data_IF_239204823802
#
_entry.id   IF_239204823802
#
_cell.length_a   1.000
_cell.length_b   1.000
_cell.length_c   1.000
_cell.angle_alpha   90.00
_cell.angle_beta   90.00
_cell.angle_gamma   90.00
#
_symmetry.space_group_name_H-M   'P 1'
#
loop_
_entity.id
_entity.type
_entity.pdbx_description
1 polymer ?
#
# COMPACT_ATOMS: atom_id res chain seq x y z
N UNK A 1 -2.29 11.09 -6.77
CA UNK A 1 -1.98 11.68 -8.26
C UNK A 1 -2.56 10.52 -9.50
N UNK A 2 -2.26 10.68 -10.21
CA UNK A 2 -3.27 9.23 -11.75
C UNK A 2 -2.02 8.55 -11.56
N UNK A 3 -2.04 7.52 -11.32
CA UNK A 3 -1.58 6.45 -11.57
C UNK A 3 -1.09 5.64 -13.11
N UNK A 4 0.65 6.26 -13.56
CA UNK A 4 0.34 5.26 -15.04
C UNK A 4 0.51 3.66 -14.81
N UNK A 5 -0.26 2.82 -15.81
CA UNK A 5 -0.22 1.49 -15.44
C UNK A 5 0.85 1.21 -16.03
N UNK A 6 1.66 0.03 -15.15
CA UNK A 6 3.10 -0.63 -15.64
C UNK A 6 3.01 -0.58 -17.12
N UNK A 7 2.07 -1.06 -17.89
CA UNK A 7 2.24 -1.24 -19.30
C UNK A 7 2.20 -0.39 -19.89
N UNK A 8 1.30 0.92 -19.90
CA UNK A 8 2.13 2.41 -20.49
C UNK A 8 3.44 2.75 -20.07
N UNK A 9 3.89 2.53 -18.79
CA UNK A 9 5.23 3.20 -17.92
C UNK A 9 6.33 2.24 -19.12
N UNK A 10 5.94 0.82 -18.94
CA UNK A 10 6.96 0.29 -20.39
C UNK A 10 7.00 0.56 -21.63
N UNK A 11 5.86 1.08 -22.40
CA UNK A 11 5.67 2.09 -23.32
C UNK A 11 6.28 3.34 -23.58
N UNK A 12 5.80 4.13 -22.67
CA UNK A 12 6.91 5.40 -22.39
C UNK A 12 8.39 5.80 -22.28
N UNK A 13 8.79 4.23 -21.80
CA UNK A 13 10.35 3.93 -21.71
C UNK A 13 10.81 3.91 -22.86
N UNK A 14 9.87 2.69 -23.90
CA UNK A 14 10.64 2.02 -24.95
C UNK A 14 10.77 3.49 -26.15
N UNK A 15 9.12 4.17 -26.45
CA UNK A 15 9.17 5.42 -26.65
C UNK A 15 10.51 6.41 -26.63
N UNK A 16 11.16 6.78 -25.32
CA UNK A 16 11.66 7.76 -24.81
C UNK A 16 13.17 7.47 -25.17
N UNK A 17 13.54 5.46 -25.80
CA UNK A 17 14.71 5.36 -25.70
C UNK A 17 14.41 3.81 -25.99
N UNK A 18 15.19 3.42 -27.74
CA UNK A 18 14.27 2.11 -28.25
C UNK A 18 15.33 1.05 -27.65
N UNK A 19 16.15 1.29 -27.08
CA UNK A 19 17.25 0.55 -26.39
C UNK A 19 16.43 0.26 -25.07
N UNK A 20 15.63 0.58 -24.40
CA UNK A 20 15.42 0.69 -23.35
C UNK A 20 14.03 -0.09 -23.47
N UNK A 21 13.12 -0.68 -22.03
CA UNK A 21 14.02 -1.73 -21.35
C UNK A 21 14.66 -2.97 -22.31
N UNK A 22 14.16 -3.55 -23.44
CA UNK A 22 13.77 -4.76 -24.16
C UNK A 22 15.02 -5.14 -24.44
N UNK A 23 16.37 -4.19 -24.93
CA UNK A 23 18.06 -4.42 -25.54
C UNK A 23 18.78 -4.17 -23.96
N UNK A 24 17.99 -3.57 -22.79
CA UNK A 24 19.29 -3.69 -21.51
C UNK A 24 19.67 -4.99 -21.08
N UNK A 25 20.74 -5.40 -21.12
CA UNK A 25 20.90 -6.51 -20.53
C UNK A 25 20.70 -7.24 -18.73
N UNK A 26 21.11 -6.19 -18.29
CA UNK A 26 20.25 -6.43 -16.63
C UNK A 26 18.61 -6.73 -16.91
N UNK A 27 17.87 -5.84 -17.42
CA UNK A 27 16.38 -6.38 -17.53
C UNK A 27 16.19 -7.13 -18.76
N UNK A 28 17.11 -7.82 -19.34
CA UNK A 28 16.88 -8.90 -20.08
C UNK A 28 16.87 -10.24 -18.87
N UNK A 29 18.13 -9.99 -18.07
CA UNK A 29 18.64 -11.31 -17.09
C UNK A 29 17.15 -11.40 -16.41
N UNK A 30 16.76 -10.25 -15.93
CA UNK A 30 15.71 -10.45 -14.80
C UNK A 30 14.44 -10.90 -15.35
N UNK A 31 14.22 -10.51 -16.65
CA UNK A 31 12.50 -10.75 -17.20
C UNK A 31 12.86 -12.01 -17.93
N UNK A 32 14.10 -12.87 -18.79
CA UNK A 32 14.21 -13.80 -19.52
C UNK A 32 13.71 -13.11 -20.86
N UNK A 33 13.43 -11.95 -21.49
CA UNK A 33 13.15 -11.16 -22.71
C UNK A 33 14.07 -11.21 -23.37
N UNK A 34 14.55 -11.94 -24.40
CA UNK A 34 15.93 -11.64 -25.17
C UNK A 34 15.80 -10.46 -25.88
N UNK A 35 15.18 -9.32 -25.87
CA UNK A 35 14.85 -8.74 -27.24
C UNK A 35 13.09 -8.15 -27.09
N UNK A 36 13.02 -7.35 -27.80
CA UNK A 36 11.11 -6.58 -28.34
C UNK A 36 10.02 -7.57 -27.93
N UNK A 37 9.88 -7.78 -27.36
CA UNK A 37 8.43 -8.66 -27.07
C UNK A 37 7.68 -9.22 -28.20
N UNK A 38 7.21 -8.21 -29.12
CA UNK A 38 6.80 -8.48 -30.11
C UNK A 38 7.26 -9.00 -31.18
N UNK A 39 8.59 -8.83 -31.19
CA UNK A 39 9.06 -9.57 -32.76
C UNK A 39 8.75 -10.86 -33.06
N UNK A 40 8.62 -11.00 -33.63
CA UNK A 40 8.06 -12.60 -34.69
C UNK A 40 8.87 -12.76 -36.27
N UNK A 41 9.40 -14.32 -36.30
CA UNK A 41 9.80 -14.70 -37.15
C UNK A 41 8.68 -15.19 -38.33
N UNK A 42 8.54 -14.96 -39.19
CA UNK A 42 8.06 -15.67 -40.64
C UNK A 42 7.67 -17.04 -40.39
N UNK A 43 6.94 -17.80 -40.16
CA UNK A 43 6.60 -19.18 -39.79
C UNK A 43 7.08 -19.90 -38.53
N UNK A 44 7.62 -19.30 -37.78
CA UNK A 44 8.06 -19.78 -36.25
C UNK A 44 7.67 -19.08 -35.09
N UNK A 45 6.31 -18.19 -35.07
CA UNK A 45 5.19 -17.85 -34.18
C UNK A 45 6.28 -15.93 -33.37
N UNK A 46 5.78 -15.95 -32.05
CA UNK A 46 6.24 -15.09 -31.68
C UNK A 46 8.01 -15.07 -31.14
N UNK A 47 9.21 -14.73 -31.32
CA UNK A 47 9.95 -15.13 -31.27
C UNK A 47 10.59 -14.70 -29.78
N UNK A 48 9.95 -13.91 -29.06
CA UNK A 48 10.85 -13.78 -27.05
C UNK A 48 9.50 -13.50 -26.56
N UNK A 49 8.05 -14.52 -26.89
CA UNK A 49 7.16 -14.45 -26.24
C UNK A 49 6.49 -15.56 -26.48
N UNK A 50 6.99 -16.78 -25.85
CA UNK A 50 6.20 -17.86 -26.27
C UNK A 50 4.53 -18.31 -26.38
N UNK A 51 4.00 -17.49 -25.48
CA UNK A 51 2.52 -17.15 -25.43
C UNK A 51 1.50 -16.69 -26.73
N UNK A 52 2.77 -15.93 -27.16
CA UNK A 52 2.14 -15.13 -28.01
C UNK A 52 2.07 -16.04 -29.65
N UNK A 53 1.09 -16.01 -30.43
CA UNK A 53 0.79 -15.99 -31.96
C UNK A 53 1.68 -14.81 -32.75
N UNK A 54 1.73 -15.24 -34.20
CA UNK A 54 2.16 -14.33 -35.07
C UNK A 54 1.71 -13.29 -34.94
N UNK A 55 -0.24 -13.27 -35.17
CA UNK A 55 -0.83 -12.40 -35.35
C UNK A 55 -0.98 -11.30 -34.16
N UNK A 56 -0.61 -11.90 -32.68
CA UNK A 56 -0.76 -11.27 -31.46
C UNK A 56 0.23 -10.29 -31.18
N UNK A 57 1.68 -10.92 -32.06
CA UNK A 57 3.24 -10.29 -32.11
C UNK A 57 2.89 -9.11 -32.81
N UNK A 58 1.85 -9.29 -34.38
CA UNK A 58 2.10 -8.12 -35.35
C UNK A 58 0.88 -7.43 -35.02
N UNK A 59 -0.43 -7.24 -34.26
CA UNK A 59 -1.11 -6.74 -33.60
C UNK A 59 -0.27 -5.91 -32.21
N UNK A 60 0.53 -6.23 -31.43
CA UNK A 60 1.03 -5.36 -30.54
C UNK A 60 2.05 -4.82 -31.37
N UNK A 61 3.02 -5.08 -32.19
CA UNK A 61 3.67 -4.42 -32.96
C UNK A 61 3.17 -2.95 -33.63
N UNK A 62 1.74 -3.10 -34.10
CA UNK A 62 1.34 -2.08 -34.44
C UNK A 62 0.60 -1.13 -33.48
N UNK A 63 0.28 -1.55 -32.43
CA UNK A 63 -0.12 -0.59 -31.33
C UNK A 63 1.20 -0.21 -30.78
N UNK A 64 2.32 -0.83 -30.52
CA UNK A 64 3.43 -0.35 -30.12
C UNK A 64 4.01 1.20 -30.61
N UNK A 65 3.93 0.81 -32.15
CA UNK A 65 4.29 2.20 -33.15
C UNK A 65 3.85 2.96 -33.42
N UNK A 66 2.02 2.80 -33.11
CA UNK A 66 1.05 3.89 -32.96
C UNK A 66 1.00 4.46 -31.65
N UNK A 67 1.53 4.10 -30.69
CA UNK A 67 1.67 4.60 -29.19
C UNK A 67 2.41 5.31 -30.03
N UNK A 68 3.73 5.30 -30.16
CA UNK A 68 5.16 6.24 -30.74
C UNK A 68 4.89 6.75 -31.27
N UNK A 69 3.98 6.93 -32.31
CA UNK A 69 3.68 8.23 -33.16
C UNK A 69 2.22 9.32 -32.69
N UNK A 70 1.73 8.76 -32.11
CA UNK A 70 0.69 9.67 -30.89
C UNK A 70 1.42 11.01 -30.41
N UNK A 71 0.43 11.78 -30.97
CA UNK A 71 1.03 13.15 -30.22
C UNK A 71 0.69 12.80 -28.79
N UNK A 72 -0.23 12.42 -27.92
CA UNK A 72 0.14 11.69 -26.53
C UNK A 72 -0.12 10.45 -26.35
N UNK A 73 1.13 9.81 -26.40
CA UNK A 73 1.02 8.18 -26.08
C UNK A 73 -0.15 7.60 -24.71
N UNK A 74 -0.07 8.26 -24.02
CA UNK A 74 -1.28 7.96 -22.86
C UNK A 74 -2.71 8.13 -22.82
N UNK A 75 -2.84 9.37 -23.75
CA UNK A 75 -4.26 9.23 -24.38
C UNK A 75 -5.04 8.23 -25.48
N UNK A 76 -3.73 7.95 -26.25
CA UNK A 76 -3.83 6.89 -27.10
C UNK A 76 -3.66 5.65 -26.34
N UNK A 77 -3.18 5.49 -25.64
CA UNK A 77 -3.30 4.28 -24.61
C UNK A 77 -4.63 3.72 -23.89
N UNK A 78 -4.53 5.20 -23.59
CA UNK A 78 -6.06 5.28 -22.48
C UNK A 78 -7.27 5.25 -23.56
N UNK A 79 -7.68 5.21 -24.76
CA UNK A 79 -8.52 4.94 -25.65
C UNK A 79 -9.42 3.51 -25.28
N UNK A 80 -11.05 3.86 -25.21
CA UNK A 80 -11.87 2.68 -24.41
C UNK A 80 -12.55 2.11 -25.76
N UNK A 81 -12.32 0.95 -26.76
CA UNK A 81 -13.13 1.00 -27.87
C UNK A 81 -12.27 -0.42 -28.42
N UNK A 82 -13.06 -0.86 -29.00
CA UNK A 82 -13.00 -1.66 -30.44
C UNK A 82 -12.27 -0.86 -31.64
N UNK A 83 -11.14 -0.70 -31.75
CA UNK A 83 -10.07 -0.09 -32.45
C UNK A 83 -9.76 -0.95 -33.31
N UNK A 84 -8.60 0.31 -33.63
CA UNK A 84 -7.70 -1.06 -34.57
C UNK A 84 -6.23 -1.14 -33.82
N UNK A 85 -6.78 -0.96 -32.58
CA UNK A 85 -5.48 -0.87 -31.59
C UNK A 85 -5.85 -2.14 -30.60
N UNK A 86 -7.04 -2.04 -30.43
CA UNK A 86 -7.97 -2.97 -29.07
C UNK A 86 -7.41 -4.77 -29.27
N UNK A 87 -6.76 -5.36 -29.98
CA UNK A 87 -5.83 -6.61 -29.79
C UNK A 87 -5.00 -6.54 -29.75
N UNK A 88 -3.79 -5.87 -29.91
CA UNK A 88 -2.64 -5.14 -29.59
C UNK A 88 -2.72 -4.76 -28.19
N UNK A 89 -3.41 -3.98 -27.49
CA UNK A 89 -3.67 -3.18 -26.81
C UNK A 89 -3.84 -4.44 -25.63
N UNK A 90 -4.74 -5.14 -26.29
CA UNK A 90 -5.30 -6.31 -25.28
C UNK A 90 -4.44 -7.17 -24.65
N UNK A 91 -3.89 -7.50 -25.49
CA UNK A 91 -2.13 -8.73 -25.40
C UNK A 91 -1.58 -8.54 -24.71
N UNK A 92 -1.02 -7.02 -25.04
CA UNK A 92 0.01 -6.60 -24.20
C UNK A 92 -0.43 -6.46 -22.90
N UNK A 93 -1.41 -5.48 -22.43
CA UNK A 93 -1.88 -5.40 -20.96
C UNK A 93 -2.37 -6.89 -20.40
N UNK A 94 -2.48 -8.02 -20.84
CA UNK A 94 -3.21 -8.97 -20.11
C UNK A 94 -1.21 -9.60 -19.99
N UNK A 95 -0.34 -9.56 -21.37
CA UNK A 95 1.02 -10.32 -21.07
C UNK A 95 1.90 -9.64 -19.79
N UNK A 96 1.99 -8.26 -19.56
CA UNK A 96 2.68 -7.67 -18.69
C UNK A 96 2.12 -7.83 -17.31
N UNK A 97 0.71 -8.03 -17.58
CA UNK A 97 0.39 -8.63 -15.81
C UNK A 97 0.37 -9.86 -15.35
N UNK A 98 0.79 -10.39 -16.00
CA UNK A 98 0.94 -11.95 -15.92
C UNK A 98 2.23 -11.94 -15.71
N UNK A 99 3.31 -11.33 -16.76
CA UNK A 99 4.76 -11.50 -16.60
C UNK A 99 5.02 -10.72 -15.73
N UNK A 100 4.58 -9.39 -14.76
CA UNK A 100 5.19 -8.53 -13.78
C UNK A 100 5.37 -9.55 -12.64
N UNK A 101 4.45 -10.20 -12.69
CA UNK A 101 4.02 -11.38 -11.53
C UNK A 101 5.59 -12.43 -11.19
N UNK A 102 5.70 -12.72 -12.37
CA UNK A 102 7.31 -14.04 -12.44
C UNK A 102 8.39 -13.28 -12.65
N UNK A 103 8.59 -12.03 -13.33
CA UNK A 103 9.48 -11.24 -13.23
C UNK A 103 10.40 -10.93 -11.75
N UNK A 104 9.20 -10.79 -10.54
CA UNK A 104 9.36 -10.84 -9.14
C UNK A 104 10.22 -9.45 -8.91
N UNK A 105 10.20 -8.39 -9.92
CA UNK A 105 10.28 -7.02 -9.90
C UNK A 105 9.65 -6.60 -8.77
N UNK A 106 8.27 -7.03 -7.84
CA UNK A 106 7.31 -6.59 -6.50
C UNK A 106 8.69 -6.93 -5.20
N UNK A 107 9.13 -8.18 -5.55
CA UNK A 107 9.99 -8.50 -4.38
C UNK A 107 11.26 -7.68 -4.63
N UNK A 108 11.67 -7.22 -5.64
CA UNK A 108 13.00 -6.78 -5.39
C UNK A 108 12.95 -4.97 -5.11
N UNK A 109 12.11 -4.62 -5.37
CA UNK A 109 11.25 -3.09 -4.77
C UNK A 109 10.97 -3.33 -3.53
N UNK A 110 10.46 -4.40 -2.97
CA UNK A 110 10.23 -4.84 -1.07
C UNK A 110 11.59 -4.77 -0.76
N UNK A 111 12.32 -5.65 -1.49
CA UNK A 111 14.36 -5.65 -0.77
C UNK A 111 14.62 -4.63 -1.21
N UNK A 112 14.61 -3.39 -1.66
CA UNK A 112 15.33 -2.26 -1.91
C UNK A 112 14.48 -1.50 -0.65
N UNK A 113 13.34 -1.11 -0.43
CA UNK A 113 12.36 -0.85 0.29
C UNK A 113 13.44 -1.17 2.09
N UNK A 114 12.78 -2.53 2.06
CA UNK A 114 13.57 -2.86 3.08
C UNK A 114 15.41 -2.69 3.55
N UNK A 115 16.14 -2.62 2.71
CA UNK A 115 17.22 -2.26 2.97
C UNK A 115 17.94 -0.87 3.01
N UNK A 116 16.73 -0.04 2.28
CA UNK A 116 16.93 1.23 2.28
C UNK A 116 15.71 1.37 3.93
N UNK A 117 15.59 1.48 4.90
CA UNK A 117 14.85 1.53 5.93
C UNK A 117 13.41 2.00 5.53
N UNK A 118 12.83 1.91 4.68
CA UNK A 118 11.73 2.31 3.65
C UNK A 118 10.71 1.09 3.82
N UNK A 119 10.44 0.26 4.61
CA UNK A 119 9.46 -0.55 4.79
C UNK A 119 8.28 0.10 5.47
N UNK A 120 7.13 -0.55 4.86
CA UNK A 120 6.02 0.44 5.27
C UNK A 120 6.05 0.75 6.92
N UNK A 121 6.23 -0.37 7.74
CA UNK A 121 6.26 0.10 8.84
C UNK A 121 7.19 0.64 9.50
N UNK A 122 8.62 0.26 9.22
CA UNK A 122 9.76 1.10 9.59
C UNK A 122 9.27 3.06 9.20
N UNK A 123 8.62 3.20 8.02
CA UNK A 123 8.08 4.35 7.95
C UNK A 123 7.26 5.55 8.20
N UNK A 124 5.97 4.92 8.73
CA UNK A 124 5.06 4.46 9.80
C UNK A 124 5.62 5.02 11.00
N UNK A 125 6.06 4.34 11.55
CA UNK A 125 7.29 4.56 13.04
C UNK A 125 8.05 5.50 13.25
N UNK A 126 8.64 5.32 11.86
CA UNK A 126 9.24 6.90 12.21
C UNK A 126 9.00 8.27 11.78
N UNK A 127 7.81 8.23 10.92
CA UNK A 127 7.48 9.32 11.09
C UNK A 127 6.08 9.72 12.65
N UNK A 128 6.20 8.65 13.06
CA UNK A 128 5.32 8.55 14.74
C UNK A 128 3.66 8.77 14.02
N UNK A 129 3.33 7.64 12.97
CA UNK A 129 2.38 7.52 12.46
C UNK A 129 0.99 6.47 13.58
N UNK A 130 0.54 6.62 14.30
CA UNK A 130 -0.52 5.62 14.67
C UNK A 130 -1.00 4.89 13.74
N UNK A 131 -1.40 3.30 14.11
CA UNK A 131 -2.32 2.58 13.59
C UNK A 131 -3.65 3.23 13.07
N UNK A 132 -4.20 4.62 13.46
CA UNK A 132 -5.74 5.31 12.80
C UNK A 132 -5.28 6.24 11.48
N UNK A 133 -4.05 6.25 11.98
CA UNK A 133 -3.66 7.53 10.81
C UNK A 133 -3.70 7.40 9.30
N UNK A 134 -3.62 8.13 8.62
CA UNK A 134 -3.80 8.41 6.98
C UNK A 134 -2.28 7.22 6.94
N UNK A 135 -2.26 6.54 6.22
CA UNK A 135 -0.57 6.05 5.21
C UNK A 135 -0.26 6.95 4.77
N UNK A 136 1.50 6.92 5.03
CA UNK A 136 2.56 8.02 4.59
C UNK A 136 2.37 8.63 3.45
N UNK A 137 1.91 9.74 2.08
CA UNK A 137 2.58 9.74 0.94
C UNK A 137 3.85 9.03 0.64
N UNK A 138 3.92 9.22 -0.72
CA UNK A 138 5.56 8.59 -1.45
C UNK A 138 6.47 10.15 -0.72
N UNK A 139 6.05 11.15 -1.10
CA UNK A 139 6.65 12.05 -0.68
C UNK A 139 7.15 12.73 0.66
N UNK A 140 6.07 12.13 1.52
CA UNK A 140 5.90 12.36 2.90
C UNK A 140 7.60 11.32 3.66
N UNK A 141 7.05 10.07 2.65
CA UNK A 141 8.47 8.66 3.18
C UNK A 141 10.01 8.86 2.47
N UNK A 142 9.76 10.34 1.24
CA UNK A 142 10.88 10.55 0.61
C UNK A 142 11.54 9.70 -0.09
N UNK A 143 10.75 8.78 -0.44
CA UNK A 143 11.06 7.41 -1.14
C UNK A 143 11.82 7.33 -2.03
N UNK A 144 11.55 8.50 -3.33
CA UNK A 144 12.00 8.56 -4.51
C UNK A 144 13.62 9.33 -4.48
N UNK A 145 13.75 9.88 -3.40
CA UNK A 145 15.58 10.12 -2.68
C UNK A 145 16.33 9.27 -2.54
N UNK A 146 15.69 8.34 -1.81
CA UNK A 146 16.00 7.28 -1.15
C UNK A 146 16.49 6.45 -1.73
N UNK A 147 15.27 6.13 -2.73
CA UNK A 147 15.26 4.39 -3.52
C UNK A 147 15.69 4.54 -4.98
N UNK A 148 15.49 5.55 -5.59
CA UNK A 148 15.35 5.98 -7.02
C UNK A 148 17.04 5.35 -7.57
N UNK A 149 18.21 5.49 -6.97
CA UNK A 149 19.09 5.57 -7.71
C UNK A 149 19.67 4.02 -7.16
N UNK A 150 19.13 3.09 -6.03
CA UNK A 150 19.47 1.50 -5.51
C UNK A 150 18.56 1.24 -7.10
N UNK A 151 16.89 1.35 -7.11
CA UNK A 151 16.44 0.95 -8.08
C UNK A 151 16.48 0.75 -9.65
N UNK A 152 16.80 2.05 -10.17
CA UNK A 152 17.51 2.17 -11.50
C UNK A 152 18.76 1.55 -11.28
N UNK A 153 20.21 1.12 -10.72
CA UNK A 153 21.11 0.69 -10.42
C UNK A 153 20.41 -0.78 -11.00
N UNK A 154 19.43 -1.33 -9.78
CA UNK A 154 18.97 -3.02 -9.70
C UNK A 154 18.46 -3.13 -11.00
N UNK A 155 17.63 -2.40 -11.88
CA UNK A 155 16.49 -2.86 -13.15
C UNK A 155 17.26 -2.62 -13.96
N UNK A 156 18.54 -1.48 -14.64
CA UNK A 156 19.15 -1.27 -15.47
C UNK A 156 20.70 -0.91 -15.66
N UNK A 157 21.13 -1.50 -14.73
CA UNK A 157 23.03 -1.31 -14.38
C UNK A 157 23.19 -0.25 -14.57
N UNK A 158 24.80 0.06 -15.19
CA UNK A 158 25.27 1.28 -15.86
C UNK A 158 24.49 2.12 -16.53
N UNK A 159 23.90 1.30 -17.26
CA UNK A 159 22.75 2.12 -18.39
C UNK A 159 21.20 2.91 -17.95
N UNK A 160 21.52 2.95 -16.68
CA UNK A 160 20.88 3.73 -16.15
C UNK A 160 21.45 5.31 -15.68
N UNK A 161 22.38 5.53 -16.04
CA UNK A 161 23.08 6.85 -15.44
C UNK A 161 23.67 7.19 -16.03
N UNK A 162 23.33 8.96 -17.01
CA UNK A 162 24.22 9.83 -17.01
C UNK A 162 25.50 9.82 -16.71
N UNK A 163 26.73 9.77 -17.43
CA UNK A 163 27.81 9.73 -16.89
C UNK A 163 28.17 9.07 -15.07
N UNK A 164 27.67 7.85 -15.02
CA UNK A 164 27.69 7.50 -13.70
C UNK A 164 27.36 8.19 -12.52
N UNK A 165 26.43 9.20 -12.74
CA UNK A 165 25.95 9.86 -12.20
C UNK A 165 24.66 10.48 -11.83
N UNK A 166 24.10 10.68 -13.11
CA UNK A 166 22.06 11.25 -12.59
C UNK A 166 21.86 10.34 -13.27
N UNK A 167 20.52 9.66 -13.11
CA UNK A 167 19.87 8.61 -13.42
C UNK A 167 18.84 9.41 -15.09
N UNK A 168 18.99 8.40 -15.48
CA UNK A 168 18.90 9.16 -17.43
C UNK A 168 17.18 9.19 -16.70
N UNK A 169 16.80 10.71 -17.89
CA UNK A 169 15.29 11.10 -17.21
C UNK A 169 14.25 10.26 -17.66
N UNK A 170 14.32 9.08 -18.61
CA UNK A 170 13.15 8.38 -18.91
C UNK A 170 13.07 7.34 -18.28
N UNK A 171 14.64 6.87 -17.30
CA UNK A 171 14.12 5.52 -16.31
C UNK A 171 13.85 5.89 -15.15
N UNK A 172 14.30 7.61 -14.98
CA UNK A 172 13.67 8.09 -13.36
C UNK A 172 12.05 8.22 -13.52
N UNK A 173 11.17 8.71 -14.60
CA UNK A 173 10.18 8.74 -14.91
C UNK A 173 9.57 7.31 -14.54
N UNK A 174 10.15 6.01 -15.54
CA UNK A 174 9.76 4.83 -14.83
C UNK A 174 9.93 4.55 -13.47
N UNK A 175 10.90 4.56 -12.82
CA UNK A 175 11.28 4.16 -11.73
C UNK A 175 10.19 5.24 -10.57
N UNK A 176 10.03 6.59 -11.27
CA UNK A 176 8.75 7.14 -10.10
C UNK A 176 7.49 6.33 -10.37
N UNK A 177 7.08 6.08 -11.47
CA UNK A 177 5.49 5.19 -11.59
C UNK A 177 5.52 4.05 -10.76
N UNK A 178 6.71 2.86 -11.02
CA UNK A 178 7.36 1.90 -9.94
C UNK A 178 6.73 2.37 -8.77
N UNK A 179 7.66 3.26 -8.18
CA UNK A 179 7.53 3.67 -7.04
C UNK A 179 5.90 3.82 -6.22
N UNK A 180 5.33 4.67 -7.01
CA UNK A 180 3.80 4.45 -7.06
C UNK A 180 2.75 4.10 -6.85
N UNK A 181 2.92 2.72 -8.01
CA UNK A 181 2.21 1.92 -7.77
C UNK A 181 2.42 0.56 -6.89
N UNK A 182 3.98 0.64 -6.38
CA UNK A 182 4.45 -0.21 -5.12
C UNK A 182 3.61 0.48 -3.68
N UNK A 183 4.03 1.95 -3.73
CA UNK A 183 3.73 2.53 -2.79
C UNK A 183 1.97 2.31 -2.01
N UNK A 184 0.75 2.50 -3.55
CA UNK A 184 -0.36 2.14 -3.87
C UNK A 184 -0.61 0.85 -3.35
N UNK A 185 0.50 -0.74 -3.76
CA UNK A 185 0.05 -1.68 -2.97
C UNK A 185 0.42 -1.54 -1.74
N UNK A 186 1.11 -1.12 -1.02
CA UNK A 186 1.41 -1.02 0.59
C UNK A 186 0.48 -0.29 1.30
N UNK A 187 -0.05 0.60 0.70
CA UNK A 187 -1.23 1.22 1.42
C UNK A 187 -2.42 0.41 1.40
N UNK A 188 -2.51 -0.30 0.38
CA UNK A 188 -3.73 -1.03 0.37
C UNK A 188 -3.43 -2.41 1.40
N UNK A 189 -2.05 -2.76 1.51
CA UNK A 189 -1.71 -4.03 2.66
C UNK A 189 -2.23 -3.13 3.98
N UNK A 190 -1.49 -1.99 4.29
CA UNK A 190 -1.54 -1.87 5.39
C UNK A 190 -3.54 -1.27 5.72
N UNK A 191 -4.13 -0.89 4.83
CA UNK A 191 -5.77 -0.23 5.04
C UNK A 191 -6.47 -1.92 5.54
N UNK A 192 -5.54 -2.82 5.10
CA UNK A 192 -6.38 -4.40 5.06
C UNK A 192 -6.61 -4.62 7.15
N UNK A 193 -4.51 -4.51 7.29
CA UNK A 193 -4.49 -4.59 8.25
C UNK A 193 -5.25 -4.06 9.20
N UNK A 194 -5.34 -2.87 9.06
CA UNK A 194 -5.85 -1.76 10.44
C UNK A 194 -7.31 -2.03 10.42
N UNK A 195 -7.95 -2.05 9.06
CA UNK A 195 -9.57 -2.88 9.24
C UNK A 195 -9.66 -4.54 10.00
N UNK A 196 -8.74 -5.24 9.97
CA UNK A 196 -8.33 -6.66 10.35
C UNK A 196 -8.10 -6.08 11.91
N UNK A 197 -7.59 -5.00 12.32
CA UNK A 197 -7.10 -4.82 13.79
C UNK A 197 -8.35 -4.28 14.63
N UNK A 198 -9.41 -3.20 13.57
CA UNK A 198 -10.12 -2.70 14.16
C UNK A 198 -10.92 -3.85 14.63
N UNK A 199 -11.61 -5.19 13.50
CA UNK A 199 -12.37 -5.91 13.54
C UNK A 199 -12.05 -6.73 14.78
N UNK A 200 -10.67 -7.14 14.90
CA UNK A 200 -10.29 -8.30 16.25
C UNK A 200 -10.38 -6.97 17.64
N UNK A 201 -10.10 -6.24 17.83
CA UNK A 201 -10.18 -5.41 19.15
C UNK A 201 -11.99 -5.19 19.30
N UNK A 202 -12.52 -5.06 18.26
CA UNK A 202 -14.35 -5.19 18.39
C UNK A 202 -14.32 -6.40 19.16
N UNK A 203 -13.83 -7.57 18.39
CA UNK A 203 -14.18 -8.72 19.04
C UNK A 203 -13.61 -9.23 20.83
N UNK A 204 -12.81 -8.68 20.72
CA UNK A 204 -11.84 -8.85 21.54
C UNK A 204 -12.79 -8.19 22.88
N UNK A 205 -12.82 -6.82 23.20
CA UNK A 205 -14.05 -5.69 23.80
C UNK A 205 -15.29 -6.39 24.17
N UNK A 206 -15.95 -6.67 23.08
CA UNK A 206 -17.12 -7.58 23.63
C UNK A 206 -16.80 -9.28 24.15
N UNK A 207 -16.03 -9.65 23.29
CA UNK A 207 -15.38 -11.22 24.75
C UNK A 207 -15.34 -10.45 26.16
N UNK A 208 -14.66 -9.16 26.16
CA UNK A 208 -14.45 -8.95 27.58
C UNK A 208 -15.55 -8.75 28.45
N UNK A 209 -16.68 -7.83 27.76
CA UNK A 209 -17.37 -7.37 28.38
C UNK A 209 -18.56 -8.50 28.74
N UNK A 210 -18.62 -9.25 27.77
CA UNK A 210 -19.39 -10.40 27.95
C UNK A 210 -19.10 -11.45 29.25
N UNK A 211 -17.32 -11.66 29.44
CA UNK A 211 -16.95 -12.06 30.39
C UNK A 211 -16.94 -11.12 31.88
N UNK A 212 -17.47 -10.05 31.61
CA UNK A 212 -17.32 -9.58 33.12
C UNK A 212 -18.79 -8.66 33.47
N UNK A 213 -19.16 -9.46 32.93
CA UNK A 213 -21.31 -9.08 32.76
C UNK A 213 -21.00 -9.69 34.28
N UNK A 214 -22.26 -8.99 34.91
CA UNK A 214 -22.78 -9.15 36.29
C UNK A 214 -23.20 -11.01 36.49
N UNK A 215 -23.70 -11.34 35.39
CA UNK A 215 -24.50 -12.86 35.45
C UNK A 215 -23.14 -13.94 34.75
N UNK A 216 -21.97 -13.75 34.58
CA UNK A 216 -21.26 -14.89 33.46
C UNK A 216 -20.60 -15.88 34.61
N UNK A 217 -20.75 -16.90 33.92
CA UNK A 217 -20.11 -18.11 34.60
C UNK A 217 -18.69 -18.12 33.90
N UNK A 218 -17.68 -17.11 34.99
CA UNK A 218 -16.10 -17.41 34.46
C UNK A 218 -15.74 -18.95 34.63
N UNK A 219 -15.27 -19.33 32.91
CA UNK A 219 -14.41 -20.55 33.33
C UNK A 219 -13.11 -20.02 32.91
N UNK A 220 -12.25 -21.24 33.47
CA UNK A 220 -10.94 -21.45 32.79
C UNK A 220 -10.83 -21.35 31.08
N UNK A 221 -11.51 -22.39 30.66
CA UNK A 221 -11.47 -22.70 29.09
C UNK A 221 -11.93 -21.06 28.45
N UNK A 222 -13.11 -20.21 28.98
CA UNK A 222 -12.73 -19.28 28.33
C UNK A 222 -11.94 -17.96 28.54
N UNK A 223 -11.16 -18.05 29.37
CA UNK A 223 -10.40 -17.04 30.08
C UNK A 223 -8.58 -17.16 28.91
N UNK A 224 -8.77 -19.06 28.68
CA UNK A 224 -7.60 -18.99 28.06
C UNK A 224 -7.74 -18.42 26.47
N UNK A 225 -8.89 -18.85 25.80
CA UNK A 225 -9.91 -18.32 24.83
C UNK A 225 -9.25 -17.04 24.22
N UNK A 226 -10.05 -16.48 25.41
CA UNK A 226 -9.79 -15.13 25.37
C UNK A 226 -8.30 -14.56 25.35
N UNK A 227 -7.19 -15.19 26.07
CA UNK A 227 -5.85 -14.57 26.24
C UNK A 227 -5.48 -15.05 24.57
N UNK A 228 -5.80 -15.94 24.07
CA UNK A 228 -5.00 -16.13 22.71
C UNK A 228 -6.02 -15.56 21.88
N UNK A 229 -7.02 -15.27 21.87
CA UNK A 229 -7.32 -13.73 20.82
C UNK A 229 -6.40 -12.87 21.39
N UNK A 230 -6.61 -12.36 22.41
CA UNK A 230 -5.40 -10.96 22.97
C UNK A 230 -3.97 -11.09 22.65
N UNK A 231 -2.92 -12.33 22.41
CA UNK A 231 -2.06 -12.60 22.27
C UNK A 231 -1.89 -12.48 20.52
N UNK A 232 -2.70 -12.75 19.84
CA UNK A 232 -3.25 -12.64 18.32
C UNK A 232 -2.92 -11.38 17.81
N UNK A 233 -3.85 -10.57 18.63
CA UNK A 233 -4.01 -9.13 18.96
C UNK A 233 -2.86 -8.13 19.00
N UNK A 234 -2.23 -8.25 20.07
CA UNK A 234 -0.87 -7.97 20.62
C UNK A 234 0.46 -7.67 19.25
N UNK A 235 0.22 -8.88 18.80
CA UNK A 235 1.38 -9.42 17.83
C UNK A 235 1.34 -8.89 16.31
N UNK A 236 -0.26 -7.96 16.24
CA UNK A 236 -0.65 -7.68 14.80
C UNK A 236 -0.16 -6.56 15.41
N UNK A 237 -0.58 -5.95 15.97
CA UNK A 237 -0.54 -4.23 16.89
C UNK A 237 1.07 -3.76 16.54
N UNK A 238 2.11 -4.90 17.94
CA UNK A 238 3.46 -4.64 17.81
C UNK A 238 4.58 -4.67 16.30
N UNK A 239 3.73 -4.90 15.04
CA UNK A 239 4.05 -4.70 13.67
C UNK A 239 4.11 -3.21 13.18
N UNK A 240 3.00 -2.60 13.78
CA UNK A 240 2.95 -1.22 13.45
C UNK A 240 3.45 0.08 14.73
N UNK A 241 4.22 -0.76 15.48
CA UNK A 241 5.48 -0.14 16.77
C UNK A 241 4.44 1.33 17.38
N UNK A 242 3.16 1.19 17.59
CA UNK A 242 2.33 1.80 18.14
C UNK A 242 2.34 1.72 19.90
N UNK A 243 2.83 2.44 20.56
CA UNK A 243 3.13 2.52 21.84
C UNK A 243 1.94 2.70 22.46
N UNK A 244 0.76 3.19 22.21
CA UNK A 244 -0.18 3.85 23.11
C UNK A 244 -1.30 2.58 23.05
N UNK A 245 -1.22 2.38 21.71
CA UNK A 245 -2.29 0.95 21.66
C UNK A 245 -1.53 -0.16 22.49
N UNK A 246 -0.18 -0.08 22.12
CA UNK A 246 0.47 -2.07 22.87
C UNK A 246 0.08 -1.64 24.06
N UNK A 247 0.77 -0.64 25.23
CA UNK A 247 0.36 -0.17 26.22
C UNK A 247 -0.65 -1.00 26.69
N UNK A 248 -2.10 0.01 26.02
CA UNK A 248 -3.59 -0.47 26.60
C UNK A 248 -3.55 -1.89 26.37
N UNK A 249 -3.42 -2.37 25.15
CA UNK A 249 -3.26 -4.27 24.99
C UNK A 249 -2.67 -5.03 26.04
N UNK A 250 -1.33 -4.54 26.00
CA UNK A 250 -0.31 -5.07 27.30
C UNK A 250 -1.02 -4.89 28.72
N UNK A 251 -1.30 -4.00 29.36
CA UNK A 251 -2.22 -3.78 30.48
C UNK A 251 -3.22 -4.84 30.54
N UNK A 252 -4.02 -4.84 29.83
CA UNK A 252 -5.11 -5.84 29.55
C UNK A 252 -4.81 -7.59 29.80
N UNK A 253 -3.79 -7.45 28.91
CA UNK A 253 -3.25 -8.77 29.11
C UNK A 253 -2.63 -9.12 30.68
N UNK A 254 -1.89 -8.52 31.62
CA UNK A 254 -1.46 -8.55 32.70
C UNK A 254 -3.36 -9.17 33.70
N UNK A 255 -3.80 -8.22 33.20
CA UNK A 255 -5.22 -8.30 33.82
C UNK A 255 -5.71 -9.63 33.98
N UNK A 256 -5.70 -9.92 32.35
CA UNK A 256 -6.69 -11.80 31.95
C UNK A 256 -5.48 -12.48 32.83
N UNK A 257 -3.87 -12.47 32.76
CA UNK A 257 -3.31 -13.33 33.76
C UNK A 257 -3.69 -13.48 34.89
N UNK A 258 -4.00 -12.52 35.40
CA UNK A 258 -4.00 -12.54 37.20
C UNK A 258 -5.67 -12.98 37.69
N UNK A 259 -6.55 -12.68 36.56
CA UNK A 259 -7.62 -13.55 36.52
C UNK A 259 -7.68 -15.03 36.57
N UNK A 260 -6.39 -15.62 35.53
CA UNK A 260 -6.23 -17.00 35.06
C UNK A 260 -5.31 -17.58 36.35
N UNK A 261 -4.49 -16.94 37.16
CA UNK A 261 -3.72 -16.98 38.24
C UNK A 261 -4.86 -17.18 39.43
N UNK A 262 -5.71 -16.65 39.68
CA UNK A 262 -6.97 -16.32 40.59
C UNK A 262 -7.48 -17.73 39.97
N UNK A 263 -8.14 -18.11 39.01
CA UNK A 263 -9.04 -19.16 38.62
C UNK A 263 -8.39 -20.57 39.02
N UNK A 264 -6.69 -20.68 39.15
CA UNK A 264 -6.37 -22.02 39.51
C UNK A 264 -5.91 -21.91 40.56
N UNK A 265 -5.93 -21.34 41.61
CA UNK A 265 -5.60 -21.36 43.01
C UNK A 265 -7.35 -21.21 43.74
N UNK A 266 -8.41 -21.96 43.32
CA UNK A 266 -9.62 -21.67 43.59
C UNK A 266 -10.72 -22.71 42.58
N UNK A 267 -9.95 -24.21 42.55
CA UNK A 267 -11.08 -24.92 41.74
C UNK A 267 -12.54 -24.67 41.98
N UNK A 268 -13.26 -24.16 41.38
CA UNK A 268 -14.77 -23.94 41.29
C UNK A 268 -15.43 -25.01 41.37
N UNK A 269 -15.42 -25.20 43.00
CA UNK A 269 -16.89 -25.31 43.36
C UNK A 269 -17.15 -24.29 44.29
N UNK A 270 -18.22 -23.36 44.03
CA UNK A 270 -19.00 -22.41 44.62
C UNK A 270 -18.06 -21.07 45.32
N UNK A 271 -18.28 -19.94 44.27
CA UNK A 271 -19.43 -18.96 45.09
C UNK A 271 -18.99 -18.08 43.56
N UNK A 272 -20.13 -17.01 43.47
CA UNK A 272 -19.75 -16.10 42.21
C UNK A 272 -18.97 -14.71 42.86
N UNK A 273 -19.22 -14.79 44.20
CA UNK A 273 -19.21 -13.55 45.46
C UNK A 273 -17.33 -12.87 45.20
N UNK A 274 -16.39 -13.82 44.93
CA UNK A 274 -15.01 -13.70 45.75
C UNK A 274 -14.49 -12.65 44.38
N UNK A 275 -14.96 -13.03 42.72
CA UNK A 275 -14.19 -12.57 41.74
C UNK A 275 -14.90 -11.14 41.17
N UNK A 276 -15.49 -10.69 42.20
CA UNK A 276 -16.24 -9.46 41.59
C UNK A 276 -15.25 -8.12 42.26
N UNK A 277 -14.92 -8.25 43.95
CA UNK A 277 -14.14 -7.42 44.65
C UNK A 277 -12.45 -6.98 43.50
N UNK A 278 -12.33 -8.14 43.26
CA UNK A 278 -11.10 -8.13 42.61
C UNK A 278 -10.98 -7.76 41.15
N UNK A 279 -11.72 -7.33 40.47
CA UNK A 279 -12.35 -6.99 39.36
C UNK A 279 -12.68 -4.82 39.24
N UNK A 280 -13.47 -4.89 41.02
CA UNK A 280 -13.68 -3.56 40.95
C UNK A 280 -12.56 -2.88 41.30
N UNK A 281 -11.52 -3.11 41.64
CA UNK A 281 -10.97 -2.71 42.68
C UNK A 281 -9.40 -2.33 41.32
N UNK A 282 -9.51 -2.81 40.39
CA UNK A 282 -8.88 -2.90 39.36
C UNK A 282 -9.04 -1.78 37.95
N UNK A 283 -10.45 -1.56 38.13
CA UNK A 283 -11.19 -0.28 37.18
C UNK A 283 -10.90 0.73 37.03
N UNK A 284 -10.75 0.93 38.40
CA UNK A 284 -10.78 2.33 39.04
C UNK A 284 -9.52 3.44 37.99
N UNK A 285 -8.71 3.01 37.36
CA UNK A 285 -7.67 4.09 36.56
C UNK A 285 -8.10 4.01 35.58
N UNK A 286 -9.26 3.42 34.66
CA UNK A 286 -9.47 3.91 33.48
C UNK A 286 -10.42 5.03 33.43
N UNK A 287 -9.91 6.49 33.56
CA UNK A 287 -10.96 7.49 33.14
C UNK A 287 -11.62 7.34 31.94
N UNK A 288 -12.95 7.58 31.63
CA UNK A 288 -12.92 7.55 30.23
C UNK A 288 -12.64 8.81 29.76
N UNK A 289 -12.58 9.24 28.76
CA UNK A 289 -12.87 11.17 28.22
C UNK A 289 -14.66 10.72 27.81
N UNK A 290 -15.05 12.18 29.02
CA UNK A 290 -15.87 12.89 29.11
C UNK A 290 -16.76 12.82 27.65
N UNK A 291 -17.80 12.91 27.12
CA UNK A 291 -18.49 13.69 26.00
C UNK A 291 -18.87 14.74 26.81
N UNK A 292 -18.57 15.76 26.60
CA UNK A 292 -19.30 16.97 27.28
C UNK A 292 -17.66 18.32 27.10
N UNK A 293 -17.66 18.51 26.09
CA UNK A 293 -17.04 20.09 25.65
C UNK A 293 -17.71 20.30 24.13
N UNK A 294 -19.28 20.72 24.69
CA UNK A 294 -19.71 21.20 23.48
C UNK A 294 -19.12 22.51 23.41
N UNK A 295 -18.61 22.54 22.45
CA UNK A 295 -17.67 24.40 22.59
C UNK A 295 -18.87 25.07 22.01
N UNK A 296 -19.47 26.23 22.87
CA UNK A 296 -20.15 27.17 22.37
C UNK A 296 -19.67 27.82 21.33
N UNK A 297 -21.02 27.98 21.10
CA UNK A 297 -20.66 28.73 19.78
C UNK A 297 -20.80 30.54 19.95
N UNK A 298 -19.58 31.38 19.86
CA UNK A 298 -20.02 32.61 20.09
C UNK A 298 -20.38 33.43 18.97
N UNK A 299 -21.56 33.84 19.22
CA UNK A 299 -22.21 34.84 18.44
C UNK A 299 -21.61 36.07 17.80
N UNK A 300 -21.20 36.47 16.44
CA UNK A 300 -20.70 37.57 15.91
C UNK A 300 -21.77 37.67 14.87
N UNK A 301 -22.57 38.65 15.03
CA UNK A 301 -22.78 39.98 14.17
C UNK A 301 -22.69 39.96 12.63
N UNK A 302 -23.15 39.79 11.90
CA UNK A 302 -23.94 40.29 10.71
C UNK A 302 -23.21 41.79 10.91
N UNK A 303 -21.75 42.10 9.82
CA UNK A 303 -21.74 43.57 9.22
C UNK A 303 -22.08 43.11 7.59
N UNK A 304 -22.89 43.86 7.11
CA UNK A 304 -23.51 44.17 5.68
C UNK A 304 -21.88 45.57 5.52
N UNK A 305 -21.55 45.35 4.44
CA UNK A 305 -20.35 46.60 3.56
C UNK A 305 -21.19 46.14 2.49
N UNK A 306 -21.31 46.97 1.50
CA UNK A 306 -21.77 46.87 -0.25
C UNK A 306 -20.21 46.91 -0.75
N UNK A 307 -20.30 47.11 -2.14
CA UNK A 307 -19.33 47.47 -2.65
C UNK A 307 -18.26 46.76 -3.60
N UNK A 308 -18.28 46.47 -5.20
CA UNK A 308 -17.51 46.77 -5.86
C UNK A 308 -17.18 45.77 -6.80
N UNK A 309 -18.47 45.82 -8.27
CA UNK A 309 -18.25 45.93 -9.05
C UNK A 309 -17.00 46.25 -10.11
N UNK A 310 -16.13 45.81 -10.67
CA UNK A 310 -15.14 46.00 -11.79
C UNK A 310 -14.41 44.77 -12.31
N UNK A 311 -14.85 45.21 -13.51
CA UNK A 311 -13.57 44.36 -14.68
C UNK A 311 -12.89 43.06 -14.96
N UNK A 312 -13.83 42.29 -15.86
CA UNK A 312 -13.45 41.07 -16.49
C UNK A 312 -12.43 41.91 -17.98
N UNK A 313 -11.49 42.33 -18.34
CA UNK A 313 -10.81 42.63 -19.44
C UNK A 313 -10.45 41.40 -20.26
N UNK A 314 -10.97 40.77 -21.32
CA UNK A 314 -10.48 39.64 -22.62
C UNK A 314 -9.22 40.25 -22.65
N UNK A 315 -8.35 39.76 -23.36
CA UNK A 315 -7.40 39.97 -24.08
C UNK A 315 -6.93 38.68 -24.95
N UNK A 316 -7.91 38.39 -26.13
CA UNK A 316 -7.23 38.10 -27.46
C UNK A 316 -6.20 38.33 -27.86
N UNK A 317 -5.31 37.52 -28.86
CA UNK A 317 -4.17 37.46 -29.50
C UNK A 317 -2.60 38.14 -28.87
N UNK A 318 -1.83 36.86 -29.18
CA UNK A 318 -0.70 36.46 -30.32
C UNK A 318 -0.40 35.01 -30.30
#
# INVERSE_FOLDING_TARGET
MPTTPLSLALIQLWIADPALPWSNPVWQSLTHIPGDPWAYGHGKGASHVAEWTVDEAQAVEAFMNNCKTAEDPAEHYAVKGKDKDHEGRTAWNAWVQTSWAKWNINKLVDRILEESGCEPHVVMARLKCKITDVFPTMEAAQLKHVISVNLADALFGDDAFTDGTFIVPSINTFITALLVLSWSRHRKVIKRQVGSIQKKSQEVEEQWLAMTAANSTLTLVSIRAYLKKLESLITLISVFKDQEMAETFNARREQVNAMLAAAKKRPIKAEPIAFREMLLHHTSTYKRPHPSDEVSEPDRKKSRYEAGASSSVKYENF
#
